data_IF_439766422588
#
_entry.id   IF_439766422588
#
_cell.length_a   1.000
_cell.length_b   1.000
_cell.length_c   1.000
_cell.angle_alpha   90.00
_cell.angle_beta   90.00
_cell.angle_gamma   90.00
#
_symmetry.space_group_name_H-M   'P 1'
#
loop_
_entity.id
_entity.type
_entity.pdbx_description
1 polymer ?
#
# COMPACT_ATOMS: atom_id res chain seq x y z
N UNK A 1 56.99 75.02 -48.07
CA UNK A 1 56.42 73.51 -46.81
C UNK A 1 57.10 74.29 -45.70
N UNK A 2 55.99 74.98 -44.66
CA UNK A 2 55.22 74.19 -43.91
C UNK A 2 56.16 74.77 -42.35
N UNK A 3 56.25 74.83 -41.31
CA UNK A 3 54.74 74.59 -40.48
C UNK A 3 54.51 75.36 -38.91
N UNK A 4 53.65 76.04 -39.12
CA UNK A 4 52.87 76.79 -38.06
C UNK A 4 52.85 76.60 -36.43
N UNK A 5 53.81 77.39 -35.56
CA UNK A 5 53.76 77.14 -33.95
C UNK A 5 52.48 76.97 -33.17
N UNK A 6 51.98 75.93 -32.93
CA UNK A 6 50.50 75.54 -31.49
C UNK A 6 51.41 75.76 -30.69
N UNK A 7 50.47 76.79 -29.87
CA UNK A 7 50.28 77.01 -28.48
C UNK A 7 49.67 76.07 -27.67
N UNK A 8 50.35 75.64 -26.57
CA UNK A 8 50.16 74.54 -25.72
C UNK A 8 48.68 75.00 -24.99
N UNK A 9 47.66 73.50 -24.49
CA UNK A 9 46.56 74.39 -23.78
C UNK A 9 47.27 74.09 -21.76
N UNK A 10 46.83 74.92 -21.26
CA UNK A 10 47.29 74.98 -19.77
C UNK A 10 46.98 73.28 -19.35
N UNK A 11 47.25 72.72 -18.65
CA UNK A 11 47.33 71.28 -17.61
C UNK A 11 46.39 71.16 -16.58
N UNK A 12 45.69 70.62 -16.47
CA UNK A 12 44.23 69.76 -15.87
C UNK A 12 45.42 69.95 -14.47
N UNK A 13 44.68 70.54 -13.39
CA UNK A 13 45.54 70.83 -11.94
C UNK A 13 44.76 68.93 -11.79
N UNK A 14 45.76 68.63 -10.59
CA UNK A 14 45.42 66.71 -9.83
C UNK A 14 44.82 67.27 -8.68
N UNK A 15 43.16 66.65 -9.24
CA UNK A 15 42.02 66.23 -8.52
C UNK A 15 42.99 65.74 -7.11
N UNK A 16 42.84 66.40 -5.72
CA UNK A 16 43.31 65.59 -4.44
C UNK A 16 42.94 64.11 -3.93
N UNK A 17 43.96 63.75 -3.76
CA UNK A 17 43.94 61.87 -3.85
C UNK A 17 42.67 61.51 -3.11
N UNK A 18 42.77 62.18 -1.95
CA UNK A 18 41.76 62.11 -0.80
C UNK A 18 39.94 62.40 -1.12
N UNK A 19 39.74 63.12 -2.53
CA UNK A 19 38.62 63.10 -3.18
C UNK A 19 37.94 61.98 -3.59
N UNK A 20 39.42 61.04 -4.57
CA UNK A 20 38.93 60.22 -5.19
C UNK A 20 38.61 59.06 -4.46
N UNK A 21 39.20 58.85 -3.16
CA UNK A 21 39.18 57.87 -2.35
C UNK A 21 38.10 57.32 -1.82
N UNK A 22 37.55 58.99 -1.07
CA UNK A 22 36.11 58.82 -1.10
C UNK A 22 34.70 58.93 -2.04
N UNK A 23 35.27 59.09 -2.85
CA UNK A 23 34.12 58.92 -4.29
C UNK A 23 34.61 57.33 -4.79
N UNK A 24 35.41 56.46 -4.42
CA UNK A 24 35.62 55.01 -4.33
C UNK A 24 34.86 54.45 -3.12
N UNK A 25 35.11 55.09 -2.43
CA UNK A 25 34.35 54.14 -0.71
C UNK A 25 33.30 54.69 -1.02
N UNK A 26 32.70 55.57 -1.92
CA UNK A 26 30.67 56.02 -1.85
C UNK A 26 30.04 55.18 -3.19
N UNK A 27 31.01 54.82 -4.19
CA UNK A 27 30.81 53.79 -5.20
C UNK A 27 30.48 52.40 -4.34
N UNK A 28 31.38 52.17 -3.98
CA UNK A 28 32.22 50.85 -3.39
C UNK A 28 30.41 50.43 -1.98
N UNK A 29 30.11 51.36 -1.60
CA UNK A 29 29.20 51.70 0.06
C UNK A 29 27.67 51.82 -1.53
N UNK A 30 27.70 52.02 -2.32
CA UNK A 30 26.24 52.20 -3.42
C UNK A 30 26.65 50.82 -3.57
N UNK A 31 27.27 49.96 -4.31
CA UNK A 31 27.36 48.82 -4.92
C UNK A 31 26.99 47.64 -3.36
N UNK A 32 27.49 48.14 -2.53
CA UNK A 32 26.96 46.64 -1.45
C UNK A 32 25.82 46.92 -0.97
N UNK A 33 24.99 48.30 -1.29
CA UNK A 33 23.81 48.41 -0.52
C UNK A 33 22.44 47.73 -1.72
N UNK A 34 23.22 47.96 -2.64
CA UNK A 34 22.17 47.43 -3.98
C UNK A 34 22.23 46.23 -4.04
N UNK A 35 23.38 45.11 -3.59
CA UNK A 35 23.58 43.78 -3.95
C UNK A 35 22.76 43.36 -2.51
N UNK A 36 22.80 43.80 -1.26
CA UNK A 36 21.66 43.34 -0.31
C UNK A 36 20.69 43.67 -0.99
N UNK A 37 20.22 44.43 -1.38
CA UNK A 37 18.97 44.88 -1.52
C UNK A 37 18.45 43.71 -2.86
N UNK A 38 18.97 43.33 -3.55
CA UNK A 38 19.08 42.13 -4.48
C UNK A 38 19.24 41.26 -3.96
N UNK A 39 19.77 40.46 -3.35
CA UNK A 39 19.93 39.26 -2.31
C UNK A 39 18.47 39.27 -1.25
N UNK A 40 18.10 40.36 -0.76
CA UNK A 40 16.93 40.16 0.08
C UNK A 40 15.66 39.84 -0.74
N UNK A 41 15.07 40.55 -1.85
CA UNK A 41 14.61 40.75 -2.90
C UNK A 41 14.35 38.67 -3.66
N UNK A 42 15.47 38.48 -3.90
CA UNK A 42 15.85 37.28 -3.79
C UNK A 42 14.90 35.71 -3.10
N UNK A 43 15.60 36.58 -2.16
CA UNK A 43 14.87 35.59 -0.49
C UNK A 43 13.52 35.51 -0.74
N UNK A 44 13.28 36.81 -0.30
CA UNK A 44 11.28 37.25 -0.33
C UNK A 44 10.91 36.40 -1.77
N UNK A 45 11.41 36.24 -2.76
CA UNK A 45 10.81 35.73 -4.18
C UNK A 45 10.54 34.36 -3.89
N UNK A 46 12.00 33.69 -3.48
CA UNK A 46 12.09 32.31 -3.28
C UNK A 46 11.08 31.72 -2.02
N UNK A 47 10.93 32.50 -1.13
CA UNK A 47 10.50 32.06 0.04
C UNK A 47 8.78 32.52 -0.36
N UNK A 48 8.60 33.18 -1.32
CA UNK A 48 6.88 33.42 -1.61
C UNK A 48 6.55 32.72 -2.27
N UNK A 49 7.34 31.67 -3.65
CA UNK A 49 7.28 30.42 -4.25
C UNK A 49 6.94 29.32 -2.84
N UNK A 50 8.22 29.16 -2.58
CA UNK A 50 7.99 28.05 -1.42
C UNK A 50 6.83 28.32 -0.49
N UNK A 51 6.06 28.93 0.25
CA UNK A 51 4.94 29.19 0.69
C UNK A 51 3.58 28.70 -0.30
N UNK A 52 3.42 29.74 -1.76
CA UNK A 52 2.64 28.90 -2.71
C UNK A 52 2.80 27.41 -2.99
N UNK A 53 3.92 26.94 -3.29
CA UNK A 53 4.07 26.04 -3.75
C UNK A 53 3.91 24.50 -2.38
N UNK A 54 4.33 25.26 -1.35
CA UNK A 54 3.52 24.38 -0.10
C UNK A 54 2.40 24.31 0.11
N UNK A 55 1.86 25.55 0.11
CA UNK A 55 0.10 25.67 0.11
C UNK A 55 -0.74 24.92 -1.08
N UNK A 56 -0.39 24.83 -2.14
CA UNK A 56 -0.89 23.85 -3.00
C UNK A 56 -1.00 22.21 -2.82
N UNK A 57 0.39 21.62 -2.26
CA UNK A 57 0.95 20.42 -2.02
C UNK A 57 -0.21 20.12 -0.56
N UNK A 58 -0.35 21.07 0.10
CA UNK A 58 -1.49 21.04 1.09
C UNK A 58 -2.91 20.59 0.71
N UNK A 59 -3.20 21.47 0.13
CA UNK A 59 -4.64 21.19 -0.84
C UNK A 59 -4.82 20.07 -1.28
N UNK A 60 -3.64 19.89 -2.54
CA UNK A 60 -3.99 19.02 -2.92
C UNK A 60 -3.58 17.17 -2.05
N UNK A 61 -3.27 17.51 -0.95
CA UNK A 61 -3.00 16.16 0.19
C UNK A 61 -4.14 16.01 0.62
N UNK A 62 -5.17 17.05 1.42
CA UNK A 62 -5.89 17.24 2.15
C UNK A 62 -7.18 17.26 0.76
N UNK A 63 -7.54 17.15 -0.53
CA UNK A 63 -8.31 17.02 -1.52
C UNK A 63 -8.04 15.34 -1.60
N UNK A 64 -7.06 14.82 -1.69
CA UNK A 64 -7.09 13.09 -1.71
C UNK A 64 -7.33 12.15 -0.77
N UNK A 65 -6.42 12.90 0.78
CA UNK A 65 -7.41 12.28 2.00
C UNK A 65 -9.00 12.16 1.63
N UNK A 66 -9.79 13.60 1.64
CA UNK A 66 -11.08 13.64 1.72
C UNK A 66 -11.45 12.36 0.90
N UNK A 67 -10.66 12.49 -0.24
CA UNK A 67 -11.31 11.91 -1.76
C UNK A 67 -11.38 10.13 -0.95
N UNK A 68 -10.39 9.73 -0.25
CA UNK A 68 -9.98 8.54 0.34
C UNK A 68 -10.88 8.11 1.10
N UNK A 69 -11.15 9.09 2.51
CA UNK A 69 -11.89 8.66 3.13
C UNK A 69 -13.57 8.63 3.12
N UNK A 70 -13.87 9.45 1.78
CA UNK A 70 -15.32 9.54 0.97
C UNK A 70 -15.47 8.26 0.52
N UNK A 71 -14.40 7.54 -0.46
CA UNK A 71 -14.33 6.32 -1.11
C UNK A 71 -14.33 5.44 -0.16
N UNK A 72 -13.61 5.28 1.42
CA UNK A 72 -13.94 4.22 2.15
C UNK A 72 -15.52 4.13 3.09
N UNK A 73 -15.91 5.13 3.07
CA UNK A 73 -17.17 5.53 3.97
C UNK A 73 -18.12 4.59 3.07
N UNK A 74 -18.45 4.89 1.23
CA UNK A 74 -18.88 4.63 0.39
C UNK A 74 -18.98 2.77 0.70
N UNK A 75 -17.45 2.49 0.44
CA UNK A 75 -17.11 0.89 0.66
C UNK A 75 -17.70 0.34 1.87
N UNK A 76 -17.94 0.73 2.65
CA UNK A 76 -17.98 0.12 4.52
C UNK A 76 -19.74 0.08 4.23
N UNK A 77 -20.13 1.24 3.74
CA UNK A 77 -21.70 1.24 3.45
C UNK A 77 -22.59 -0.02 2.40
N UNK A 78 -21.34 0.18 1.76
CA UNK A 78 -21.52 -0.92 0.59
C UNK A 78 -22.12 -2.60 1.52
N UNK A 79 -20.52 -2.54 2.30
CA UNK A 79 -20.62 -3.95 2.92
C UNK A 79 -21.76 -4.25 3.78
N UNK A 80 -21.68 -3.19 4.41
CA UNK A 80 -23.09 -2.74 5.19
C UNK A 80 -23.87 -3.39 4.57
N UNK A 81 -24.47 -3.39 3.77
CA UNK A 81 -26.00 -3.47 2.62
C UNK A 81 -25.96 -4.64 2.18
N UNK A 82 -24.47 -5.40 1.48
CA UNK A 82 -24.15 -6.44 1.39
C UNK A 82 -24.62 -7.92 2.51
N UNK A 83 -24.24 -7.81 4.01
CA UNK A 83 -24.52 -8.56 5.17
C UNK A 83 -25.80 -8.00 5.12
N UNK A 84 -26.24 -6.72 5.55
CA UNK A 84 -28.50 -7.23 5.23
C UNK A 84 -28.79 -7.82 4.51
N UNK A 85 -28.65 -7.82 3.09
CA UNK A 85 -29.10 -8.37 1.99
C UNK A 85 -28.59 -9.97 2.22
N UNK A 86 -27.45 -10.03 2.67
CA UNK A 86 -27.15 -11.70 3.02
C UNK A 86 -27.89 -12.39 4.32
N UNK A 87 -27.85 -11.82 4.99
CA UNK A 87 -28.75 -12.02 6.40
C UNK A 87 -30.13 -12.39 6.11
N UNK A 88 -30.91 -11.13 4.91
CA UNK A 88 -32.41 -11.65 4.50
C UNK A 88 -32.73 -12.83 3.84
N UNK A 89 -31.45 -13.35 2.69
CA UNK A 89 -31.93 -14.34 2.37
C UNK A 89 -31.46 -15.76 3.02
N UNK A 90 -30.81 -15.79 3.66
CA UNK A 90 -30.59 -16.88 4.79
C UNK A 90 -31.85 -17.02 5.55
N UNK A 91 -32.41 -15.48 5.87
CA UNK A 91 -33.69 -16.18 6.51
C UNK A 91 -34.71 -16.46 5.46
N UNK A 92 -35.14 -16.05 3.98
CA UNK A 92 -35.66 -16.44 3.28
C UNK A 92 -35.60 -17.53 3.05
N UNK A 93 -34.36 -18.36 2.79
CA UNK A 93 -34.31 -19.30 2.84
C UNK A 93 -34.32 -20.34 3.47
N UNK A 94 -34.33 -19.98 5.14
CA UNK A 94 -34.98 -20.77 6.32
C UNK A 94 -36.48 -21.17 6.28
N UNK A 95 -37.25 -19.76 5.59
CA UNK A 95 -38.66 -19.48 5.75
C UNK A 95 -39.12 -21.16 4.66
N UNK A 96 -38.52 -21.06 3.59
CA UNK A 96 -39.10 -22.30 2.25
C UNK A 96 -38.81 -23.33 2.68
N UNK A 97 -37.19 -23.89 3.16
CA UNK A 97 -37.35 -24.96 3.23
C UNK A 97 -37.49 -25.75 4.12
N UNK A 98 -39.38 -25.82 4.08
CA UNK A 98 -40.12 -27.60 4.45
C UNK A 98 -39.73 -28.27 3.13
N UNK A 99 -39.06 -28.96 2.75
CA UNK A 99 -38.66 -30.36 2.07
C UNK A 99 -38.09 -29.48 0.60
N UNK A 100 -36.79 -30.35 0.68
CA UNK A 100 -36.29 -30.03 -0.51
C UNK A 100 -34.79 -30.53 -0.07
N UNK A 101 -34.01 -32.06 -0.62
CA UNK A 101 -33.25 -32.75 -0.30
C UNK A 101 -31.87 -31.85 -0.65
N UNK A 102 -30.71 -31.81 0.29
CA UNK A 102 -29.59 -31.29 0.56
C UNK A 102 -28.75 -31.05 1.71
N UNK A 103 -29.18 -32.29 2.31
CA UNK A 103 -28.08 -32.24 3.81
C UNK A 103 -26.39 -32.09 4.00
N UNK A 104 -26.20 -31.01 3.92
CA UNK A 104 -24.70 -30.65 4.84
C UNK A 104 -25.07 -30.26 6.51
N UNK A 105 -25.19 -31.49 7.16
CA UNK A 105 -25.89 -31.05 8.70
C UNK A 105 -24.84 -30.16 9.02
N UNK A 106 -25.71 -29.40 10.30
CA UNK A 106 -25.03 -28.41 10.88
C UNK A 106 -24.72 -29.69 12.62
N UNK A 107 -23.30 -29.25 12.59
CA UNK A 107 -22.64 -29.92 13.89
C UNK A 107 -21.91 -31.41 13.28
N UNK A 108 -20.57 -31.17 13.13
CA UNK A 108 -19.57 -32.29 13.43
C UNK A 108 -18.03 -31.36 13.96
N UNK A 109 -18.32 -31.66 15.07
CA UNK A 109 -16.86 -30.92 15.40
C UNK A 109 -15.84 -31.73 15.22
N UNK A 110 -15.12 -31.77 13.38
CA UNK A 110 -14.45 -32.06 13.09
C UNK A 110 -14.76 -32.36 11.42
N UNK A 111 -14.94 -31.31 10.76
CA UNK A 111 -15.08 -30.88 9.33
C UNK A 111 -14.05 -30.10 9.16
N UNK A 112 -13.50 -30.33 7.75
CA UNK A 112 -12.21 -29.63 7.11
C UNK A 112 -12.63 -28.30 7.53
N UNK A 113 -11.27 -27.42 7.99
CA UNK A 113 -11.45 -26.33 8.17
C UNK A 113 -10.91 -25.42 7.08
N UNK A 114 -12.18 -25.02 6.11
CA UNK A 114 -12.08 -24.26 4.61
C UNK A 114 -11.64 -22.84 5.39
N UNK A 115 -10.69 -22.55 4.70
CA UNK A 115 -9.82 -20.95 4.87
C UNK A 115 -9.40 -20.25 2.87
N UNK A 116 -9.98 -19.68 3.25
CA UNK A 116 -9.47 -18.65 1.79
C UNK A 116 -10.50 -17.56 1.29
N UNK A 117 -10.00 -16.65 0.32
CA UNK A 117 -10.66 -15.57 0.20
C UNK A 117 -12.28 -15.66 -0.13
N UNK A 118 -12.81 -14.77 0.42
CA UNK A 118 -14.51 -14.58 0.71
C UNK A 118 -15.48 -15.87 1.28
N UNK A 119 -14.23 -17.03 1.70
CA UNK A 119 -14.66 -17.97 2.98
C UNK A 119 -14.61 -17.45 4.42
N UNK A 120 -15.43 -16.78 4.53
CA UNK A 120 -16.33 -16.25 6.35
C UNK A 120 -16.04 -17.42 6.75
N UNK A 121 -15.42 -17.53 8.05
CA UNK A 121 -16.02 -18.41 9.32
C UNK A 121 -17.54 -18.09 9.76
N UNK A 122 -18.23 -19.48 9.20
CA UNK A 122 -19.65 -18.73 9.55
C UNK A 122 -19.97 -18.52 10.44
N UNK A 123 -20.26 -17.91 11.25
CA UNK A 123 -21.17 -17.47 12.28
C UNK A 123 -20.47 -18.04 13.66
N UNK A 124 -19.64 -18.69 13.86
CA UNK A 124 -18.78 -19.59 15.33
C UNK A 124 -17.51 -17.74 15.68
N UNK A 125 -18.07 -17.31 16.67
CA UNK A 125 -16.94 -16.66 17.49
C UNK A 125 -16.00 -17.02 17.16
N UNK A 126 -14.76 -17.22 16.51
CA UNK A 126 -13.40 -18.57 16.84
C UNK A 126 -12.75 -17.18 17.31
N UNK A 127 -12.23 -18.28 18.64
CA UNK A 127 -11.06 -17.14 19.37
C UNK A 127 -9.83 -15.80 18.50
N UNK A 128 -9.66 -15.23 19.67
CA UNK A 128 -8.80 -14.34 19.08
C UNK A 128 -7.16 -15.43 18.66
N UNK A 129 -6.63 -16.39 18.90
CA UNK A 129 -5.51 -16.72 18.53
C UNK A 129 -5.80 -17.52 17.74
N UNK A 130 -7.08 -18.01 17.00
CA UNK A 130 -7.71 -18.98 15.96
C UNK A 130 -7.43 -17.37 14.81
N UNK A 131 -7.64 -16.79 14.89
CA UNK A 131 -7.70 -15.51 13.65
C UNK A 131 -6.29 -14.90 13.42
N UNK A 132 -5.35 -14.57 14.73
CA UNK A 132 -3.93 -14.86 14.79
C UNK A 132 -3.18 -15.59 14.41
N UNK A 133 -3.63 -16.70 14.58
CA UNK A 133 -2.77 -18.29 13.87
C UNK A 133 -3.20 -18.13 11.85
N UNK A 134 -4.32 -17.79 11.92
CA UNK A 134 -5.10 -18.10 10.09
C UNK A 134 -4.44 -16.76 9.87
N UNK A 135 -4.42 -16.00 10.70
CA UNK A 135 -3.65 -14.53 9.96
C UNK A 135 -2.05 -14.52 9.50
N UNK A 136 -1.69 -15.42 10.35
CA UNK A 136 0.12 -16.14 10.03
C UNK A 136 0.36 -16.79 8.63
N UNK A 137 -0.79 -17.97 8.68
CA UNK A 137 -0.40 -19.23 7.71
C UNK A 137 -1.08 -18.22 6.24
N UNK A 138 -2.00 -17.19 6.39
CA UNK A 138 -2.33 -16.21 5.35
C UNK A 138 -1.31 -15.69 4.41
N UNK A 139 -0.61 -14.92 5.76
CA UNK A 139 0.60 -13.87 5.27
C UNK A 139 1.76 -15.14 5.06
N UNK A 140 2.33 -15.92 5.65
CA UNK A 140 3.46 -17.07 4.64
C UNK A 140 3.17 -17.07 3.17
N UNK A 141 1.71 -17.72 3.28
CA UNK A 141 0.96 -18.09 2.05
C UNK A 141 1.14 -17.12 0.89
N UNK A 142 1.47 -15.90 1.42
CA UNK A 142 1.24 -15.11 0.11
C UNK A 142 3.03 -14.49 0.07
N UNK A 143 3.71 -14.62 1.07
CA UNK A 143 5.22 -14.36 1.23
C UNK A 143 5.69 -15.12 0.35
N UNK A 144 5.39 -16.75 0.19
CA UNK A 144 6.37 -17.44 -0.53
C UNK A 144 4.82 -18.25 -1.87
N UNK A 145 4.22 -17.28 -2.17
CA UNK A 145 3.16 -17.81 -3.62
C UNK A 145 4.15 -17.01 -4.36
N UNK A 146 4.82 -17.62 -5.62
CA UNK A 146 5.21 -17.41 -6.77
C UNK A 146 4.41 -18.02 -8.19
N UNK A 147 3.78 -17.07 -8.94
CA UNK A 147 3.03 -17.77 -10.14
C UNK A 147 3.10 -16.84 -11.06
N UNK A 148 3.64 -16.97 -12.71
CA UNK A 148 3.21 -15.94 -13.33
C UNK A 148 2.47 -16.64 -14.51
N UNK A 149 1.32 -15.56 -14.54
CA UNK A 149 0.05 -15.92 -15.20
C UNK A 149 -0.52 -14.91 -15.86
N UNK A 150 -1.38 -14.71 -16.51
CA UNK A 150 -2.23 -14.13 -17.21
C UNK A 150 -3.58 -14.07 -16.79
N UNK A 151 -4.45 -15.37 -15.70
CA UNK A 151 -5.86 -15.74 -15.80
C UNK A 151 -5.66 -15.40 -14.45
N UNK A 152 -6.31 -14.01 -13.80
CA UNK A 152 -7.06 -13.37 -12.57
C UNK A 152 -8.07 -14.85 -11.96
N UNK A 153 -8.59 -15.56 -12.86
CA UNK A 153 -10.26 -16.26 -12.34
C UNK A 153 -9.56 -17.71 -12.19
N UNK A 154 -8.81 -17.85 -11.94
CA UNK A 154 -8.38 -19.52 -11.48
C UNK A 154 -8.60 -19.39 -10.07
N UNK A 155 -9.30 -20.82 -9.84
CA UNK A 155 -9.38 -21.01 -8.57
C UNK A 155 -8.61 -22.17 -8.11
N UNK A 156 -8.30 -22.44 -7.73
CA UNK A 156 -7.74 -24.25 -6.94
C UNK A 156 -7.94 -24.40 -5.38
N UNK A 157 -8.66 -25.70 -4.97
CA UNK A 157 -8.69 -26.04 -3.60
C UNK A 157 -7.51 -26.71 -3.03
N UNK A 158 -6.50 -26.83 -2.00
CA UNK A 158 -5.95 -27.36 -1.37
C UNK A 158 -6.14 -28.16 -0.37
N UNK A 159 -5.52 -29.54 0.10
CA UNK A 159 -6.16 -29.94 1.09
C UNK A 159 -4.76 -30.17 1.99
N UNK A 160 -4.15 -30.26 2.95
CA UNK A 160 -3.16 -30.38 3.65
C UNK A 160 -3.61 -30.66 5.26
N UNK A 161 -2.68 -30.77 6.15
CA UNK A 161 -2.41 -31.30 7.77
C UNK A 161 -1.22 -30.73 8.21
N UNK A 162 -1.57 -29.99 9.21
CA UNK A 162 -0.67 -29.19 9.89
C UNK A 162 -0.46 -29.99 11.29
N UNK A 163 0.32 -30.42 11.66
CA UNK A 163 0.81 -31.45 12.86
C UNK A 163 1.10 -30.29 14.30
N UNK A 164 0.71 -30.70 15.06
CA UNK A 164 1.14 -30.57 16.83
C UNK A 164 2.93 -29.37 16.82
N UNK A 165 3.72 -30.34 16.13
CA UNK A 165 5.15 -29.72 15.76
C UNK A 165 5.38 -28.43 14.68
N UNK A 166 4.21 -28.44 14.24
CA UNK A 166 3.93 -27.18 13.36
C UNK A 166 4.73 -27.89 11.78
N UNK A 167 4.46 -29.16 11.29
CA UNK A 167 5.06 -29.70 10.33
C UNK A 167 3.80 -29.81 8.93
N UNK A 168 4.01 -28.92 8.13
CA UNK A 168 3.07 -29.56 7.29
C UNK A 168 3.19 -30.98 6.46
N UNK A 169 1.74 -31.57 6.15
CA UNK A 169 1.88 -33.03 5.70
C UNK A 169 0.48 -32.74 4.67
N UNK A 170 0.32 -34.25 3.91
CA UNK A 170 -0.77 -34.21 3.11
C UNK A 170 -1.33 -33.46 2.75
N UNK A 171 -0.16 -32.70 1.83
CA UNK A 171 -0.56 -31.94 0.66
C UNK A 171 -1.11 -32.31 -0.34
N UNK A 172 -2.07 -31.37 -0.95
CA UNK A 172 -3.17 -32.76 -1.88
C UNK A 172 -4.07 -31.55 -2.33
N UNK A 173 -3.88 -31.24 -4.02
CA UNK A 173 -5.11 -30.52 -4.48
C UNK A 173 -6.62 -31.57 -4.39
N UNK A 174 -7.40 -30.85 -4.53
CA UNK A 174 -8.49 -30.98 -4.09
C UNK A 174 -9.44 -30.82 -4.87
N UNK A 175 -9.39 -29.41 -5.28
CA UNK A 175 -10.03 -28.95 -6.97
C UNK A 175 -8.83 -28.53 -7.57
N UNK A 176 -8.89 -28.68 -8.79
CA UNK A 176 -7.67 -28.21 -9.93
C UNK A 176 -8.25 -26.90 -10.71
N UNK A 177 -7.37 -25.95 -11.06
CA UNK A 177 -8.01 -24.74 -11.23
C UNK A 177 -8.24 -24.69 -12.80
N UNK A 178 -7.46 -25.70 -13.77
CA UNK A 178 -8.00 -26.55 -15.04
C UNK A 178 -6.56 -26.19 -15.82
N UNK A 179 -5.31 -25.40 -14.62
CA UNK A 179 -4.33 -24.80 -15.36
C UNK A 179 -2.86 -25.72 -14.76
N UNK A 180 -2.08 -26.04 -15.25
CA UNK A 180 -1.19 -27.27 -14.33
C UNK A 180 -0.41 -26.09 -13.79
N UNK A 181 0.09 -25.23 -14.51
CA UNK A 181 1.17 -24.18 -13.84
C UNK A 181 0.59 -23.43 -12.97
N UNK A 182 -0.66 -23.06 -12.46
CA UNK A 182 -0.89 -22.54 -11.03
C UNK A 182 -1.32 -23.51 -9.79
N UNK A 183 -1.63 -24.73 -10.73
CA UNK A 183 -1.70 -26.14 -9.46
C UNK A 183 -0.71 -26.29 -8.83
N UNK A 184 0.23 -25.87 -9.66
CA UNK A 184 2.09 -26.63 -8.86
C UNK A 184 2.48 -25.34 -8.35
N UNK A 185 1.80 -24.24 -8.63
CA UNK A 185 2.56 -22.91 -7.88
C UNK A 185 1.70 -23.30 -6.21
N UNK A 186 0.40 -23.49 -6.54
CA UNK A 186 -0.29 -24.28 -5.15
C UNK A 186 0.21 -25.17 -4.46
N UNK A 187 0.89 -26.18 -5.09
CA UNK A 187 1.63 -27.79 -4.64
C UNK A 187 3.11 -26.37 -3.39
N UNK A 188 3.86 -26.24 -4.31
CA UNK A 188 5.11 -25.24 -4.19
C UNK A 188 4.74 -24.47 -3.01
N UNK A 189 3.66 -23.46 -2.70
CA UNK A 189 3.73 -23.08 -1.66
C UNK A 189 3.45 -23.20 -0.64
N UNK A 190 2.64 -24.45 -0.63
CA UNK A 190 2.02 -25.03 0.96
C UNK A 190 3.27 -25.96 0.90
N UNK A 191 4.09 -26.39 0.71
CA UNK A 191 5.21 -27.40 0.43
C UNK A 191 6.32 -25.87 1.22
N UNK A 192 6.77 -25.13 1.01
CA UNK A 192 7.34 -24.40 1.23
C UNK A 192 6.73 -23.54 2.88
N UNK A 193 5.71 -24.01 3.36
CA UNK A 193 5.22 -23.43 4.36
C UNK A 193 5.90 -24.18 5.55
N UNK A 194 6.91 -25.38 4.94
CA UNK A 194 7.08 -26.29 6.62
C UNK A 194 8.54 -25.52 7.09
N UNK A 195 8.85 -25.38 7.91
CA UNK A 195 7.82 -25.78 9.10
C UNK A 195 6.94 -23.68 9.72
N UNK A 196 5.89 -24.37 9.95
CA UNK A 196 4.83 -23.25 10.57
C UNK A 196 5.39 -23.07 11.78
N UNK A 197 4.71 -22.01 12.70
CA UNK A 197 4.75 -22.02 14.24
C UNK A 197 3.51 -23.21 14.43
N UNK A 198 3.86 -23.79 15.98
CA UNK A 198 2.74 -24.56 16.16
C UNK A 198 1.71 -24.39 16.35
N UNK A 199 0.20 -24.79 15.67
CA UNK A 199 -1.04 -24.52 16.22
C UNK A 199 -1.44 -24.72 17.43
N UNK A 200 -2.13 -23.29 17.76
CA UNK A 200 -2.54 -23.22 19.36
C UNK A 200 -3.78 -24.64 20.00
N UNK A 201 -3.70 -25.19 21.22
CA UNK A 201 -3.56 -26.30 21.73
C UNK A 201 -5.25 -26.30 21.23
N UNK A 202 -5.79 -25.56 21.50
CA UNK A 202 -7.34 -25.72 21.59
C UNK A 202 -7.60 -25.84 19.93
N UNK A 203 -7.16 -25.72 18.88
CA UNK A 203 -7.43 -26.03 17.72
C UNK A 203 -6.74 -26.73 17.10
N UNK A 204 -5.91 -27.73 17.65
CA UNK A 204 -5.17 -28.68 16.47
C UNK A 204 -5.92 -29.35 15.93
N UNK A 205 -6.87 -29.95 16.36
CA UNK A 205 -7.84 -30.77 15.30
C UNK A 205 -8.69 -30.22 14.28
N UNK A 206 -8.71 -28.54 14.25
CA UNK A 206 -9.05 -27.92 12.98
C UNK A 206 -8.07 -27.55 12.15
N UNK A 207 -6.92 -27.46 12.42
CA UNK A 207 -5.81 -27.54 11.37
C UNK A 207 -5.27 -28.97 11.29
N UNK A 208 -5.90 -30.04 11.87
CA UNK A 208 -5.14 -31.32 11.08
C UNK A 208 -5.89 -31.42 10.35
N UNK A 209 -6.94 -30.85 9.42
CA UNK A 209 -7.42 -31.18 8.11
C UNK A 209 -7.81 -29.26 7.42
N UNK A 210 -7.08 -28.72 7.06
CA UNK A 210 -7.04 -27.54 6.24
C UNK A 210 -7.49 -27.64 4.81
N UNK A 211 -8.62 -27.37 4.44
CA UNK A 211 -8.43 -26.44 3.25
C UNK A 211 -8.33 -25.09 2.83
N UNK A 212 -7.43 -25.05 1.89
CA UNK A 212 -7.39 -23.84 1.86
C UNK A 212 -7.67 -23.78 0.47
N UNK A 213 -8.31 -22.22 -0.31
CA UNK A 213 -8.91 -22.32 -1.34
C UNK A 213 -8.03 -20.83 -2.06
N UNK A 214 -7.30 -21.54 -3.16
CA UNK A 214 -6.26 -20.39 -3.56
C UNK A 214 -7.04 -19.62 -4.81
N UNK A 215 -6.83 -18.28 -5.02
CA UNK A 215 -7.87 -17.47 -6.21
C UNK A 215 -6.56 -16.56 -7.13
N UNK A 216 -6.33 -16.76 -7.65
CA UNK A 216 -5.00 -16.18 -8.51
C UNK A 216 -5.25 -14.20 -8.10
N UNK A 217 -6.63 -13.93 -8.36
CA UNK A 217 -6.44 -12.30 -8.26
C UNK A 217 -6.27 -12.02 -6.60
N UNK A 218 -6.71 -12.69 -5.85
CA UNK A 218 -6.22 -12.18 -4.08
C UNK A 218 -5.16 -12.69 -3.34
N UNK A 219 -3.94 -13.34 -4.47
CA UNK A 219 -2.58 -13.58 -3.94
C UNK A 219 -1.78 -12.91 -4.70
N UNK A 220 -2.25 -12.02 -5.99
CA UNK A 220 -0.90 -11.30 -6.66
C UNK A 220 -0.85 -9.36 -6.62
N UNK A 221 -2.40 -9.44 -4.64
CA UNK A 221 -2.43 -7.93 -4.15
C UNK A 221 -1.77 -8.31 -2.44
#
# INVERSE_FOLDING_TARGET
MAVAVAKAPPTPTPVPPALEEQRRRATEAQQVKRQAEEAERMRQEEEAKRRVATAEAVKKAQAQATATAAAEAKQREQIEQRILAAARRVQEQAGERGAGSGAKKPGAPGGPLSVGPGQGAGGQVMSIDYVLYLGQLERKLKENWAWVGTNDALEAVVGFSILPDGKVVNVRILKSSGDRSFDLSVERTVRALDPMPPPPEAYRELFGDVQYTFNAKSMQQ
#
